data_IF_544119887708
#
_entry.id   IF_544119887708
#
_cell.length_a   1.000
_cell.length_b   1.000
_cell.length_c   1.000
_cell.angle_alpha   90.00
_cell.angle_beta   90.00
_cell.angle_gamma   90.00
#
_symmetry.space_group_name_H-M   'P 1'
#
loop_
_entity.id
_entity.type
_entity.pdbx_description
1 polymer ?
#
# COMPACT_ATOMS: atom_id res chain seq x y z
N UNK A 1 -23.23 -29.87 23.53
CA UNK A 1 -22.97 -28.42 23.89
C UNK A 1 -21.98 -29.11 22.74
N UNK A 2 -21.27 -28.59 21.86
CA UNK A 2 -19.98 -28.27 21.19
C UNK A 2 -18.84 -27.52 21.86
N UNK A 3 -17.77 -27.29 22.19
CA UNK A 3 -16.90 -26.95 23.39
C UNK A 3 -15.92 -26.03 22.50
N UNK A 4 -15.67 -24.47 23.19
CA UNK A 4 -14.90 -24.14 22.50
C UNK A 4 -13.40 -24.30 21.77
N UNK A 5 -12.81 -25.48 22.17
CA UNK A 5 -11.78 -26.18 21.68
C UNK A 5 -12.30 -27.02 20.36
N UNK A 6 -13.01 -27.70 20.58
CA UNK A 6 -13.40 -27.76 19.10
C UNK A 6 -14.23 -27.12 18.35
N UNK A 7 -14.58 -25.94 18.16
CA UNK A 7 -14.45 -25.17 17.87
C UNK A 7 -13.71 -24.14 17.14
N UNK A 8 -12.77 -24.28 17.65
CA UNK A 8 -11.04 -23.96 17.34
C UNK A 8 -10.20 -24.29 17.66
N UNK A 9 -9.83 -25.62 17.08
CA UNK A 9 -9.22 -27.02 17.00
C UNK A 9 -8.03 -26.35 17.12
N UNK A 10 -6.87 -25.39 16.10
CA UNK A 10 -6.01 -25.13 16.06
C UNK A 10 -5.78 -23.30 15.47
N UNK A 11 -4.38 -23.37 15.45
CA UNK A 11 -4.79 -21.17 14.54
C UNK A 11 -5.15 -21.69 13.42
N UNK A 12 -5.93 -20.46 13.44
CA UNK A 12 -5.89 -20.15 11.49
C UNK A 12 -7.52 -20.99 11.22
N UNK A 13 -7.97 -21.98 11.86
CA UNK A 13 -9.13 -22.29 12.02
C UNK A 13 -10.05 -22.44 12.95
N UNK A 14 -11.45 -21.55 12.82
CA UNK A 14 -12.53 -21.56 13.94
C UNK A 14 -13.89 -21.31 12.84
N UNK A 15 -14.94 -22.09 13.50
CA UNK A 15 -16.14 -22.12 13.79
C UNK A 15 -17.28 -20.71 13.96
N UNK A 16 -16.96 -19.96 13.15
CA UNK A 16 -17.57 -18.39 13.73
C UNK A 16 -18.92 -18.79 13.97
N UNK A 17 -19.63 -19.63 13.32
CA UNK A 17 -21.31 -19.47 13.71
C UNK A 17 -21.46 -20.10 15.35
N UNK A 18 -20.63 -21.67 15.26
CA UNK A 18 -20.63 -22.34 16.29
C UNK A 18 -20.19 -21.61 17.47
N UNK A 19 -19.39 -20.61 17.80
CA UNK A 19 -18.64 -20.09 18.76
C UNK A 19 -20.32 -18.53 19.00
N UNK A 20 -20.77 -18.52 18.26
CA UNK A 20 -22.03 -17.15 17.95
C UNK A 20 -23.52 -18.10 18.83
N UNK A 21 -23.11 -19.21 18.70
CA UNK A 21 -24.25 -20.54 19.59
C UNK A 21 -23.90 -20.49 21.37
N UNK A 22 -22.31 -20.47 21.61
CA UNK A 22 -21.82 -20.67 22.89
C UNK A 22 -22.71 -18.89 23.53
N UNK A 23 -22.45 -19.55 24.78
CA UNK A 23 -23.23 -18.41 25.87
C UNK A 23 -22.38 -17.17 26.01
N UNK A 24 -22.82 -16.37 25.81
CA UNK A 24 -22.20 -15.08 25.95
C UNK A 24 -21.18 -14.78 26.88
N UNK A 25 -21.59 -15.19 28.34
CA UNK A 25 -20.92 -15.50 29.46
C UNK A 25 -19.93 -16.44 29.74
N UNK A 26 -20.09 -17.59 29.12
CA UNK A 26 -19.17 -18.56 28.81
C UNK A 26 -17.46 -18.45 27.72
N UNK A 27 -18.01 -17.30 26.97
CA UNK A 27 -17.05 -17.24 25.90
C UNK A 27 -16.29 -15.68 26.91
N UNK A 28 -17.18 -14.65 27.24
CA UNK A 28 -16.77 -13.43 27.93
C UNK A 28 -15.35 -14.29 29.45
N UNK A 29 -15.52 -15.04 29.85
CA UNK A 29 -14.63 -15.97 30.79
C UNK A 29 -13.61 -16.57 30.00
N UNK A 30 -13.91 -17.27 28.92
CA UNK A 30 -12.71 -17.73 28.12
C UNK A 30 -12.37 -17.03 28.02
N UNK A 31 -12.62 -15.73 27.16
CA UNK A 31 -11.75 -14.46 27.01
C UNK A 31 -10.85 -13.92 27.78
N UNK A 32 -11.12 -13.74 29.40
CA UNK A 32 -10.78 -13.30 30.82
C UNK A 32 -9.76 -14.15 31.00
N UNK A 33 -9.50 -15.18 30.84
CA UNK A 33 -8.42 -16.14 31.07
C UNK A 33 -7.28 -16.29 30.23
N UNK A 34 -6.26 -15.46 31.38
CA UNK A 34 -4.86 -15.62 30.25
C UNK A 34 -4.15 -17.38 30.09
N UNK A 35 -4.36 -18.46 30.72
CA UNK A 35 -4.28 -19.50 30.78
C UNK A 35 -4.96 -19.73 29.01
N UNK A 36 -5.56 -19.20 28.46
CA UNK A 36 -6.24 -19.94 27.09
C UNK A 36 -5.33 -19.35 26.34
N UNK A 37 -5.14 -19.97 25.31
CA UNK A 37 -3.87 -19.16 23.82
C UNK A 37 -4.73 -18.09 23.15
N UNK A 38 -4.14 -17.55 22.21
CA UNK A 38 -4.25 -16.16 22.17
C UNK A 38 -5.50 -16.26 20.62
N UNK A 39 -5.05 -17.26 19.84
CA UNK A 39 -5.67 -17.88 18.73
C UNK A 39 -7.03 -18.37 18.80
N UNK A 40 -7.34 -18.90 19.92
CA UNK A 40 -8.58 -19.73 20.74
C UNK A 40 -9.46 -17.98 21.28
N UNK A 41 -8.75 -17.51 22.27
CA UNK A 41 -9.25 -16.26 22.87
C UNK A 41 -9.89 -15.18 21.72
N UNK A 42 -9.15 -14.95 20.60
CA UNK A 42 -9.33 -13.37 19.67
C UNK A 42 -10.51 -14.34 18.88
N UNK A 43 -11.19 -14.95 18.15
CA UNK A 43 -12.32 -15.61 17.69
C UNK A 43 -13.40 -15.53 19.02
N UNK A 44 -13.19 -16.26 20.36
CA UNK A 44 -14.24 -15.90 21.26
C UNK A 44 -14.68 -14.38 21.59
N UNK A 45 -13.38 -13.49 21.07
CA UNK A 45 -13.72 -12.01 21.33
C UNK A 45 -14.49 -11.40 20.33
N UNK A 46 -14.40 -12.30 19.20
CA UNK A 46 -15.09 -11.57 18.10
C UNK A 46 -16.66 -12.17 17.56
N UNK A 47 -16.82 -13.22 18.67
CA UNK A 47 -18.46 -13.83 19.06
C UNK A 47 -18.79 -13.44 20.23
N UNK A 48 -18.32 -12.08 20.83
CA UNK A 48 -19.42 -11.85 21.77
C UNK A 48 -19.44 -10.37 21.22
N UNK A 49 -19.17 -9.63 19.84
CA UNK A 49 -19.95 -8.37 19.14
C UNK A 49 -21.69 -8.25 19.43
N UNK A 50 -21.67 -7.34 20.36
CA UNK A 50 -23.29 -6.95 20.36
C UNK A 50 -23.90 -7.85 21.46
N UNK A 51 -23.04 -8.38 22.14
CA UNK A 51 -23.55 -9.33 23.27
C UNK A 51 -22.89 -9.37 24.19
N UNK A 52 -21.79 -8.53 24.68
CA UNK A 52 -21.15 -8.24 25.98
C UNK A 52 -22.05 -8.35 27.21
N UNK A 53 -21.76 -9.32 28.29
CA UNK A 53 -22.54 -9.54 29.47
C UNK A 53 -21.46 -8.43 30.25
N UNK A 54 -22.45 -7.72 30.54
CA UNK A 54 -21.86 -6.12 31.76
C UNK A 54 -21.34 -6.89 33.24
N UNK A 55 -21.52 -8.13 33.49
CA UNK A 55 -20.72 -8.38 34.79
C UNK A 55 -19.30 -8.90 34.15
N UNK A 56 -18.74 -9.24 33.11
CA UNK A 56 -17.84 -9.32 32.71
C UNK A 56 -16.59 -8.17 32.29
N UNK A 57 -17.29 -6.62 32.14
CA UNK A 57 -16.82 -5.70 31.54
C UNK A 57 -15.43 -5.49 32.05
N UNK A 58 -15.76 -5.37 33.96
CA UNK A 58 -14.27 -5.60 34.35
C UNK A 58 -13.15 -5.65 34.17
N UNK A 59 -13.39 -7.69 33.98
CA UNK A 59 -12.19 -7.98 33.61
C UNK A 59 -11.92 -7.81 32.00
N UNK A 60 -13.06 -7.67 31.25
CA UNK A 60 -12.09 -7.81 29.68
C UNK A 60 -11.44 -6.56 30.07
N UNK A 61 -12.27 -5.28 30.47
CA UNK A 61 -10.84 -4.12 30.29
C UNK A 61 -9.61 -4.17 31.21
N UNK A 62 -9.61 -5.10 32.56
CA UNK A 62 -8.76 -6.00 32.87
C UNK A 62 -7.82 -6.42 32.35
N UNK A 63 -8.29 -6.86 30.79
CA UNK A 63 -7.37 -7.68 29.83
C UNK A 63 -6.81 -6.83 28.86
N UNK A 64 -7.36 -6.10 28.66
CA UNK A 64 -7.06 -5.18 27.77
C UNK A 64 -5.97 -3.80 28.17
N UNK A 65 -5.52 -4.08 29.57
CA UNK A 65 -4.95 -2.84 30.26
C UNK A 65 -3.66 -3.79 30.59
N UNK A 66 -3.52 -4.99 30.38
CA UNK A 66 -2.13 -5.60 31.05
C UNK A 66 -1.47 -5.82 30.00
N UNK A 67 -0.55 -5.29 30.06
CA UNK A 67 0.51 -5.36 29.05
C UNK A 67 1.42 -6.69 28.51
N UNK A 68 0.97 -7.94 29.57
CA UNK A 68 1.53 -9.06 29.71
C UNK A 68 0.82 -9.85 28.47
N UNK A 69 -0.43 -9.19 28.09
CA UNK A 69 -1.18 -10.20 27.86
C UNK A 69 -1.15 -9.61 25.82
N UNK A 70 -0.89 -10.92 25.18
CA UNK A 70 -1.12 -10.45 24.13
C UNK A 70 -2.15 -9.53 23.23
N UNK A 71 -1.26 -8.71 22.16
CA UNK A 71 -1.81 -7.53 21.49
C UNK A 71 -2.95 -7.63 20.22
N UNK A 72 -3.06 -9.71 20.01
CA UNK A 72 -4.16 -9.82 19.38
C UNK A 72 -5.23 -9.75 20.15
N UNK A 73 -5.50 -9.86 21.75
CA UNK A 73 -6.95 -10.55 22.19
C UNK A 73 -6.86 -8.68 22.73
N UNK A 74 -5.64 -8.18 23.21
CA UNK A 74 -6.07 -6.77 23.61
C UNK A 74 -6.46 -5.56 22.49
N UNK A 75 -6.21 -5.75 20.86
CA UNK A 75 -6.85 -4.98 19.89
C UNK A 75 -8.14 -5.53 19.81
N UNK A 76 -8.68 -6.99 19.23
CA UNK A 76 -9.44 -7.65 19.22
C UNK A 76 -10.83 -7.25 20.63
N UNK A 77 -10.24 -6.94 22.21
CA UNK A 77 -11.29 -5.90 23.01
C UNK A 77 -11.41 -4.70 23.13
N UNK A 78 -10.61 -4.06 22.49
CA UNK A 78 -10.69 -2.58 22.21
C UNK A 78 -11.17 -2.19 21.32
N UNK A 79 -11.55 -3.17 20.16
CA UNK A 79 -12.92 -2.74 18.87
C UNK A 79 -14.25 -3.42 19.67
N UNK A 80 -13.85 -4.44 20.51
CA UNK A 80 -15.26 -4.91 21.02
C UNK A 80 -15.77 -3.87 21.98
N UNK A 81 -15.06 -3.37 23.07
CA UNK A 81 -15.54 -2.24 23.89
C UNK A 81 -15.39 -1.08 24.00
N UNK A 82 -15.66 -0.52 22.04
CA UNK A 82 -15.41 0.76 22.00
C UNK A 82 -16.35 1.82 21.97
N UNK A 83 -17.20 1.30 22.58
CA UNK A 83 -18.44 2.28 23.20
C UNK A 83 -18.48 2.58 24.89
N UNK A 84 -17.44 1.92 25.57
CA UNK A 84 -17.34 1.82 27.01
C UNK A 84 -16.57 3.05 27.36
N UNK A 85 -17.02 3.94 27.95
CA UNK A 85 -16.26 5.59 28.42
C UNK A 85 -15.56 5.36 29.01
N UNK A 86 -15.51 4.30 30.04
CA UNK A 86 -14.66 3.43 31.41
C UNK A 86 -13.33 3.55 30.62
N UNK A 87 -12.99 3.11 29.63
CA UNK A 87 -11.89 3.50 28.83
C UNK A 87 -10.95 4.04 28.62
N UNK A 88 -11.48 5.28 28.63
CA UNK A 88 -11.38 6.67 27.87
C UNK A 88 -10.22 7.14 29.04
N UNK A 89 -10.39 7.59 30.08
CA UNK A 89 -9.03 8.05 30.96
C UNK A 89 -8.12 6.93 30.81
N UNK A 90 -8.32 5.88 31.00
CA UNK A 90 -6.90 5.17 30.51
C UNK A 90 -6.08 5.21 29.15
N UNK A 91 -6.62 5.48 28.54
CA UNK A 91 -6.64 5.35 26.67
C UNK A 91 -5.78 6.72 26.68
N UNK A 92 -6.42 7.65 27.53
CA UNK A 92 -5.58 9.46 27.50
C UNK A 92 -4.29 9.17 27.98
N UNK A 93 -3.72 8.09 28.89
CA UNK A 93 -3.05 7.95 29.95
C UNK A 93 -1.32 7.71 29.35
N UNK A 94 -0.35 8.75 29.26
CA UNK A 94 0.57 8.88 28.55
C UNK A 94 1.49 7.68 28.35
N UNK A 95 1.58 7.02 28.57
CA UNK A 95 2.02 5.51 29.34
C UNK A 95 1.32 4.53 27.69
N UNK A 96 0.70 4.76 27.41
CA UNK A 96 -0.06 4.13 25.83
C UNK A 96 0.91 4.56 24.87
N UNK A 97 1.63 5.82 25.23
CA UNK A 97 2.55 6.02 23.98
C UNK A 97 4.35 5.27 23.93
N UNK A 98 4.27 4.63 24.66
CA UNK A 98 5.47 3.85 25.30
C UNK A 98 4.91 2.65 24.97
N UNK A 99 3.76 2.09 25.03
CA UNK A 99 3.57 0.63 24.43
C UNK A 99 4.00 0.50 22.76
N UNK A 100 4.60 -0.17 22.68
CA UNK A 100 5.64 -0.45 21.69
C UNK A 100 5.45 -1.94 21.19
N UNK A 101 4.18 -2.68 21.70
CA UNK A 101 3.34 -4.40 21.35
C UNK A 101 2.96 -3.62 19.53
N UNK A 102 3.14 -5.02 19.21
CA UNK A 102 2.60 -4.63 17.40
C UNK A 102 1.07 -4.26 17.64
N UNK A 103 0.95 -2.78 16.68
CA UNK A 103 -0.59 -2.85 16.50
C UNK A 103 -1.14 -1.95 17.40
N UNK A 104 -1.00 -1.94 18.74
CA UNK A 104 -1.31 -1.04 20.10
C UNK A 104 -1.62 0.44 19.73
N UNK A 105 -0.59 0.77 19.00
CA UNK A 105 -0.60 2.37 19.22
C UNK A 105 -1.70 2.78 18.17
N UNK A 106 -2.14 1.94 17.47
CA UNK A 106 -2.90 2.62 15.88
C UNK A 106 -4.18 2.21 16.70
N UNK A 107 -4.76 0.98 17.69
CA UNK A 107 -5.61 0.70 18.31
C UNK A 107 -6.13 1.55 19.36
N UNK A 108 -4.75 1.69 19.80
CA UNK A 108 -5.15 2.78 21.10
C UNK A 108 -6.31 4.41 20.92
N UNK A 109 -5.50 4.67 19.54
CA UNK A 109 -6.00 5.55 18.91
C UNK A 109 -7.31 5.74 18.25
N UNK A 110 -7.38 4.52 17.65
CA UNK A 110 -9.11 4.21 16.97
C UNK A 110 -9.90 4.12 18.13
N UNK A 111 -9.46 3.49 19.50
CA UNK A 111 -10.69 3.62 20.28
C UNK A 111 -10.69 5.20 20.95
N UNK A 112 -10.04 5.70 21.28
CA UNK A 112 -9.93 7.57 21.61
C UNK A 112 -10.75 7.88 20.78
N UNK A 113 -10.95 7.42 19.00
CA UNK A 113 -11.64 8.09 18.34
C UNK A 113 -13.08 7.96 18.69
N UNK A 114 -13.22 6.51 18.59
CA UNK A 114 -14.50 5.97 18.69
C UNK A 114 -14.91 6.44 19.82
N UNK A 115 -14.83 6.13 21.33
CA UNK A 115 -15.07 7.05 22.14
C UNK A 115 -15.24 8.84 22.34
N UNK A 116 -14.90 9.40 21.05
CA UNK A 116 -15.36 10.52 21.00
C UNK A 116 -14.29 11.45 21.91
N UNK A 117 -12.70 11.26 21.54
CA UNK A 117 -11.43 11.64 22.06
C UNK A 117 -10.94 13.05 20.94
N UNK A 118 -12.06 13.89 20.87
CA UNK A 118 -11.42 15.25 19.95
C UNK A 118 -9.69 15.61 19.91
N UNK A 119 -9.23 15.15 21.32
CA UNK A 119 -7.42 15.62 21.00
C UNK A 119 -7.17 14.90 20.59
N UNK A 120 -7.75 13.16 19.77
CA UNK A 120 -6.97 12.54 19.42
C UNK A 120 -6.96 12.57 17.60
N UNK A 121 -7.69 13.74 17.05
CA UNK A 121 -8.16 14.01 15.49
C UNK A 121 -6.78 14.34 14.99
N UNK A 122 -5.95 14.77 15.08
CA UNK A 122 -5.10 15.08 14.60
C UNK A 122 -3.83 13.76 14.85
N UNK A 123 -3.68 13.01 15.10
CA UNK A 123 -2.73 11.91 15.10
C UNK A 123 -3.91 10.60 14.53
N UNK A 124 -5.12 10.47 14.44
CA UNK A 124 -6.02 10.07 13.84
C UNK A 124 -5.47 10.32 12.27
N UNK A 125 -5.97 11.72 12.23
CA UNK A 125 -6.04 11.75 10.51
C UNK A 125 -4.19 11.66 10.11
N UNK A 126 -3.15 11.71 10.92
CA UNK A 126 -1.14 10.95 10.68
C UNK A 126 -2.00 9.81 10.31
N UNK A 127 -2.66 8.87 11.38
CA UNK A 127 -2.98 7.66 10.95
C UNK A 127 -3.56 6.98 9.43
N UNK A 128 -4.59 7.51 9.41
CA UNK A 128 -5.47 7.75 7.99
C UNK A 128 -4.20 8.15 7.25
N UNK A 129 -3.48 9.33 7.05
CA UNK A 129 -2.64 9.44 6.36
C UNK A 129 -1.60 8.63 6.19
N UNK A 130 -1.58 7.48 6.51
CA UNK A 130 -0.22 6.68 6.09
C UNK A 130 -0.51 5.52 5.16
N UNK A 131 1.09 4.93 4.79
CA UNK A 131 0.05 4.28 3.59
C UNK A 131 0.34 2.61 3.73
N UNK A 132 0.21 2.40 5.01
CA UNK A 132 0.06 0.91 5.72
C UNK A 132 -1.59 0.90 5.92
N UNK A 133 -2.17 -0.31 5.17
CA UNK A 133 -3.41 0.06 5.43
C UNK A 133 -4.23 -0.33 6.67
N UNK A 134 -3.45 -1.27 7.40
CA UNK A 134 -4.21 -1.39 9.15
C UNK A 134 -4.16 -0.33 9.94
N UNK A 135 -3.08 0.24 9.53
CA UNK A 135 -2.89 1.60 9.87
C UNK A 135 -3.52 2.68 9.56
N UNK A 136 -3.85 3.32 7.76
CA UNK A 136 -5.16 3.78 7.18
C UNK A 136 -6.70 3.56 7.93
N UNK A 137 -6.87 2.03 7.90
CA UNK A 137 -8.33 1.57 8.30
C UNK A 137 -8.26 2.11 9.93
N UNK A 138 -7.44 2.22 10.90
CA UNK A 138 -7.57 2.42 11.82
C UNK A 138 -7.58 3.45 12.28
N UNK A 139 -7.09 4.80 11.46
CA UNK A 139 -7.25 6.46 11.26
C UNK A 139 -8.45 6.60 11.46
N UNK A 140 -9.11 6.25 9.63
CA UNK A 140 -10.00 6.33 9.31
C UNK A 140 -11.25 5.72 10.04
N UNK A 141 -11.63 5.07 10.74
CA UNK A 141 -12.04 4.00 11.69
C UNK A 141 -12.33 5.74 12.60
N UNK A 142 -11.29 5.45 13.92
CA UNK A 142 -11.26 6.65 14.39
C UNK A 142 -12.03 8.27 14.62
N UNK A 143 -11.56 8.64 12.76
CA UNK A 143 -11.90 10.17 12.47
C UNK A 143 -13.80 9.31 11.78
N UNK A 144 -13.98 8.24 11.67
CA UNK A 144 -15.35 8.46 11.26
C UNK A 144 -16.39 8.47 13.17
N UNK A 145 -16.13 7.81 13.92
CA UNK A 145 -16.36 7.57 15.29
C UNK A 145 -16.37 8.89 15.84
N UNK A 146 -15.51 10.16 15.16
CA UNK A 146 -15.29 11.23 15.35
C UNK A 146 -16.68 12.36 15.26
N UNK A 147 -16.78 11.97 13.99
CA UNK A 147 -17.79 12.38 12.87
C UNK A 147 -19.07 12.15 12.94
N UNK A 148 -19.36 10.64 13.45
CA UNK A 148 -20.66 10.10 14.22
C UNK A 148 -20.69 11.22 15.17
N UNK A 149 -20.21 11.33 16.19
CA UNK A 149 -20.55 12.00 17.82
C UNK A 149 -20.59 13.65 17.34
N UNK A 150 -19.64 14.19 16.32
CA UNK A 150 -19.94 15.63 16.66
C UNK A 150 -20.36 16.28 15.38
N UNK A 151 -20.34 15.23 14.25
CA UNK A 151 -20.08 16.09 12.84
C UNK A 151 -18.73 16.24 12.43
N UNK A 152 -18.99 16.75 10.75
CA UNK A 152 -17.74 16.72 9.99
C UNK A 152 -17.15 18.26 10.29
N UNK A 153 -17.64 19.34 10.36
CA UNK A 153 -17.51 20.22 10.62
C UNK A 153 -16.73 20.51 11.64
N UNK A 154 -17.13 20.26 12.90
CA UNK A 154 -16.80 20.42 14.07
C UNK A 154 -15.13 19.32 14.28
N UNK A 155 -15.16 18.34 13.50
CA UNK A 155 -13.40 17.95 13.24
C UNK A 155 -12.63 18.24 12.16
N UNK A 156 -13.34 18.85 11.19
CA UNK A 156 -12.90 20.19 10.30
C UNK A 156 -12.01 21.32 11.47
N UNK A 157 -12.80 21.84 12.05
CA UNK A 157 -12.50 22.72 12.53
C UNK A 157 -10.76 22.98 13.46
N UNK A 158 -11.53 21.38 14.04
CA UNK A 158 -10.23 21.38 15.31
C UNK A 158 -9.09 20.25 14.06
N UNK A 159 -8.78 20.11 12.74
CA UNK A 159 -8.16 19.83 12.29
C UNK A 159 -7.22 21.02 11.59
N UNK A 160 -8.25 21.91 10.52
CA UNK A 160 -7.74 22.96 9.91
C UNK A 160 -6.76 22.92 8.79
N UNK A 161 -6.23 23.49 8.39
CA UNK A 161 -5.74 23.06 6.79
C UNK A 161 -4.37 22.98 6.52
N UNK A 162 -3.58 23.56 7.38
CA UNK A 162 -1.74 23.47 7.62
C UNK A 162 -0.99 22.23 6.89
N UNK A 163 -1.62 21.14 7.07
CA UNK A 163 -1.06 19.89 7.55
C UNK A 163 -1.76 18.89 5.89
N UNK A 164 -1.68 18.35 5.22
CA UNK A 164 -1.74 17.79 4.35
C UNK A 164 -2.85 16.35 4.36
N UNK A 165 -1.97 15.88 5.71
CA UNK A 165 -3.39 14.90 6.19
C UNK A 165 -4.66 15.48 6.78
N UNK A 166 -4.62 16.60 7.28
CA UNK A 166 -5.62 17.49 7.59
C UNK A 166 -6.64 17.99 6.31
N UNK A 167 -5.97 17.78 5.51
CA UNK A 167 -6.52 18.41 3.81
C UNK A 167 -7.08 17.43 3.22
N UNK A 168 -6.26 16.10 3.21
CA UNK A 168 -7.07 14.77 2.78
C UNK A 168 -8.14 14.37 3.41
N UNK A 169 -8.43 14.42 4.84
CA UNK A 169 -9.65 14.26 5.32
C UNK A 169 -10.75 15.04 5.02
N UNK A 170 -10.13 16.41 5.02
CA UNK A 170 -11.03 17.23 4.28
C UNK A 170 -11.80 16.69 2.55
N UNK A 171 -11.37 16.95 1.68
CA UNK A 171 -11.29 15.91 0.36
C UNK A 171 -12.21 14.90 0.58
N UNK A 172 -11.90 13.89 1.65
CA UNK A 172 -12.90 12.86 1.87
C UNK A 172 -14.46 13.73 2.55
N UNK A 173 -14.47 14.22 3.35
CA UNK A 173 -15.72 14.61 4.08
C UNK A 173 -16.13 15.22 2.90
N UNK A 174 -16.10 16.08 2.05
CA UNK A 174 -16.35 16.46 0.93
C UNK A 174 -17.23 15.41 -0.08
N UNK A 175 -16.20 14.54 -0.65
CA UNK A 175 -16.22 13.42 -1.39
C UNK A 175 -17.71 12.76 -0.65
N UNK A 176 -17.95 12.51 0.92
CA UNK A 176 -19.03 11.89 0.92
C UNK A 176 -20.33 12.91 1.20
N UNK A 177 -20.00 14.22 1.34
CA UNK A 177 -21.30 14.80 1.48
C UNK A 177 -21.51 15.53 -0.23
N UNK A 178 -21.31 14.94 -1.18
CA UNK A 178 -21.67 14.50 -2.85
C UNK A 178 -20.85 16.15 -3.22
N UNK A 179 -19.75 16.42 -2.54
CA UNK A 179 -19.71 17.67 -2.83
C UNK A 179 -18.25 17.86 -3.91
N UNK A 180 -18.13 19.14 -4.85
CA UNK A 180 -16.69 18.70 -5.45
C UNK A 180 -15.42 18.71 -4.72
N UNK A 181 -14.76 17.92 -5.18
CA UNK A 181 -13.30 17.62 -5.00
C UNK A 181 -12.61 18.51 -5.79
N UNK A 182 -12.55 18.65 -7.25
CA UNK A 182 -11.94 19.10 -7.97
C UNK A 182 -10.83 19.97 -7.42
N UNK A 183 -11.03 20.91 -6.52
CA UNK A 183 -9.95 21.73 -5.89
C UNK A 183 -9.06 21.45 -5.71
N UNK A 184 -9.20 20.08 -4.60
CA UNK A 184 -7.83 19.67 -4.50
C UNK A 184 -6.93 19.08 -5.21
N UNK A 185 -7.10 18.76 -7.10
CA UNK A 185 -6.34 18.49 -7.32
C UNK A 185 -4.92 19.60 -7.67
N UNK A 186 -4.95 20.44 -7.17
CA UNK A 186 -4.03 21.67 -7.21
C UNK A 186 -3.47 21.91 -5.63
N UNK A 187 -3.81 20.85 -4.75
CA UNK A 187 -3.06 20.74 -3.83
C UNK A 187 -1.71 20.89 -3.90
N UNK A 188 -0.68 21.17 -3.16
CA UNK A 188 0.88 21.46 -3.32
C UNK A 188 1.55 19.90 -3.08
N UNK A 189 0.98 19.02 -2.37
CA UNK A 189 0.95 17.65 -1.82
C UNK A 189 0.19 16.58 -2.86
N UNK A 190 1.12 15.95 -2.86
CA UNK A 190 0.26 14.99 -3.97
C UNK A 190 -0.31 14.28 -3.61
N UNK A 191 -0.11 13.60 -2.24
CA UNK A 191 -1.26 13.08 -1.95
C UNK A 191 -2.61 13.38 -1.37
N UNK A 192 -2.62 14.55 -1.13
CA UNK A 192 -3.80 15.07 -1.27
C UNK A 192 -4.98 15.12 -3.06
N UNK A 193 -3.77 15.86 -3.67
CA UNK A 193 -4.33 15.64 -5.48
C UNK A 193 -4.25 14.12 -5.70
N UNK A 194 -3.82 12.73 -5.39
CA UNK A 194 -3.58 11.81 -5.92
C UNK A 194 -5.59 11.65 -4.65
N UNK A 195 -5.81 11.24 -4.04
CA UNK A 195 -6.90 11.35 -3.15
C UNK A 195 -8.07 12.08 -3.98
N UNK A 196 -8.01 13.73 -3.96
CA UNK A 196 -9.04 14.11 -4.92
C UNK A 196 -8.96 13.49 -6.48
N UNK A 197 -8.27 13.13 -7.05
CA UNK A 197 -8.42 12.28 -8.10
C UNK A 197 -8.85 11.22 -8.09
N UNK A 198 -8.62 10.42 -7.13
CA UNK A 198 -9.62 8.79 -7.01
C UNK A 198 -10.91 9.30 -6.57
N UNK A 199 -10.97 10.33 -6.64
CA UNK A 199 -12.62 10.44 -5.68
C UNK A 199 -13.62 11.44 -6.51
N UNK A 200 -13.13 11.89 -7.53
CA UNK A 200 -13.45 12.76 -8.54
C UNK A 200 -14.28 11.93 -9.32
N UNK A 201 -15.99 12.25 -9.78
CA UNK A 201 -16.87 11.80 -10.15
C UNK A 201 -17.67 12.13 -11.53
N UNK A 202 -17.49 13.59 -11.23
CA UNK A 202 -18.24 14.09 -12.62
C UNK A 202 -16.88 15.02 -13.80
N UNK A 203 -17.17 13.91 -15.08
CA UNK A 203 -16.59 14.09 -15.96
C UNK A 203 -16.16 15.34 -16.71
N UNK A 204 -17.63 16.21 -16.79
CA UNK A 204 -17.95 17.61 -17.16
C UNK A 204 -17.28 18.76 -16.54
N UNK A 205 -17.17 18.35 -15.14
CA UNK A 205 -16.43 19.47 -14.42
C UNK A 205 -14.95 19.23 -14.54
N UNK A 206 -14.51 17.77 -14.62
CA UNK A 206 -13.28 17.70 -15.03
C UNK A 206 -12.59 17.94 -15.98
N UNK A 207 -13.14 18.11 -16.82
CA UNK A 207 -13.35 18.98 -18.77
C UNK A 207 -13.15 20.25 -18.41
N UNK A 208 -14.22 20.57 -17.63
CA UNK A 208 -14.29 22.39 -17.19
C UNK A 208 -12.35 22.83 -16.47
N UNK A 209 -12.19 21.70 -15.59
CA UNK A 209 -11.21 22.06 -14.70
C UNK A 209 -9.83 21.78 -15.41
N UNK A 210 -9.49 21.38 -17.05
CA UNK A 210 -8.12 21.88 -17.59
C UNK A 210 -7.92 22.52 -17.93
N UNK A 211 -8.75 23.59 -18.11
CA UNK A 211 -8.40 24.92 -18.61
C UNK A 211 -8.49 26.08 -17.27
N UNK A 212 -9.11 25.41 -16.20
CA UNK A 212 -9.21 26.17 -15.23
C UNK A 212 -7.67 25.99 -13.87
N UNK A 213 -7.73 24.83 -14.01
CA UNK A 213 -6.46 24.32 -13.38
C UNK A 213 -4.74 25.16 -13.17
N UNK A 214 -4.48 25.79 -12.22
CA UNK A 214 -3.68 26.48 -11.82
C UNK A 214 -2.19 26.18 -12.50
N UNK A 215 -1.96 25.29 -12.28
CA UNK A 215 -0.41 24.16 -12.49
C UNK A 215 -0.21 23.40 -13.87
N UNK A 216 0.45 23.03 -14.55
CA UNK A 216 0.41 21.59 -15.47
C UNK A 216 0.35 20.70 -14.51
N UNK A 217 0.80 20.16 -13.44
CA UNK A 217 0.41 18.76 -12.27
C UNK A 217 -1.08 18.43 -11.78
N UNK A 218 -1.72 20.18 -11.68
CA UNK A 218 -3.35 19.83 -11.43
C UNK A 218 -3.89 19.73 -12.68
N UNK A 219 -3.50 19.59 -14.00
CA UNK A 219 -4.27 19.25 -15.08
C UNK A 219 -3.74 17.84 -15.60
N UNK A 220 -2.52 17.49 -15.28
CA UNK A 220 -2.35 16.20 -15.04
C UNK A 220 -3.45 15.27 -14.47
N UNK A 221 -3.71 16.07 -12.94
CA UNK A 221 -4.26 14.66 -12.34
C UNK A 221 -5.97 14.89 -12.77
N UNK A 222 -6.36 15.81 -13.25
CA UNK A 222 -7.54 16.28 -14.10
C UNK A 222 -7.41 15.31 -14.98
N UNK A 223 -6.94 15.30 -16.04
CA UNK A 223 -6.27 14.16 -17.36
C UNK A 223 -6.91 12.42 -16.76
N UNK A 224 -5.95 12.48 -15.66
CA UNK A 224 -5.81 10.90 -15.59
C UNK A 224 -7.22 10.57 -14.23
N UNK A 225 -7.55 11.62 -13.79
CA UNK A 225 -9.25 11.15 -13.21
C UNK A 225 -9.85 10.95 -14.02
N UNK A 226 -10.38 11.79 -15.11
CA UNK A 226 -10.63 11.68 -16.40
C UNK A 226 -10.90 10.64 -17.18
N UNK A 227 -9.68 10.30 -17.56
CA UNK A 227 -9.80 8.67 -18.25
C UNK A 227 -9.94 7.53 -16.80
N UNK A 228 -9.81 7.36 -15.76
CA UNK A 228 -10.35 6.77 -14.52
C UNK A 228 -11.86 6.94 -14.82
N UNK A 229 -12.65 7.37 -15.22
CA UNK A 229 -13.97 7.92 -15.12
C UNK A 229 -14.58 7.43 -16.49
N UNK A 230 -13.90 7.29 -17.88
CA UNK A 230 -14.42 7.53 -19.18
C UNK A 230 -13.75 6.08 -19.76
N UNK A 231 -12.24 6.00 -19.14
CA UNK A 231 -11.99 4.95 -20.40
C UNK A 231 -11.55 4.98 -21.42
N UNK A 232 -11.86 6.59 -21.70
CA UNK A 232 -11.42 6.75 -22.95
C UNK A 232 -9.56 7.00 -23.04
N UNK A 233 -9.03 6.13 -24.00
CA UNK A 233 -7.32 6.51 -24.09
C UNK A 233 -7.18 7.71 -25.70
N UNK A 234 -7.89 8.00 -26.65
CA UNK A 234 -8.35 8.68 -27.13
C UNK A 234 -8.38 10.09 -26.58
N UNK A 235 -9.41 10.62 -25.91
CA UNK A 235 -10.05 12.22 -24.90
C UNK A 235 -8.47 11.62 -24.23
N UNK A 236 -7.48 11.11 -23.56
CA UNK A 236 -6.71 11.12 -22.31
C UNK A 236 -5.50 11.54 -23.60
N UNK A 237 -5.22 10.65 -24.65
CA UNK A 237 -3.82 11.45 -25.60
C UNK A 237 -4.44 12.60 -26.14
N UNK A 238 -5.59 12.91 -26.59
CA UNK A 238 -5.27 14.23 -26.63
C UNK A 238 -5.28 14.75 -25.64
N UNK A 239 -5.32 15.16 -24.46
CA UNK A 239 -5.25 15.92 -23.48
C UNK A 239 -4.07 16.40 -22.93
N UNK A 240 -3.14 15.25 -22.90
CA UNK A 240 -1.85 15.47 -23.30
C UNK A 240 -0.93 15.73 -23.92
N UNK A 241 -1.47 15.37 -25.51
CA UNK A 241 -0.63 15.77 -26.23
C UNK A 241 -0.94 17.71 -26.46
N UNK A 242 -2.17 18.44 -25.57
CA UNK A 242 -2.33 19.85 -25.73
C UNK A 242 -1.64 20.74 -24.81
N UNK A 243 -1.58 19.57 -23.26
CA UNK A 243 -0.15 19.71 -22.64
C UNK A 243 0.85 19.90 -22.96
N UNK A 244 1.10 19.85 -24.16
CA UNK A 244 2.70 19.57 -24.68
C UNK A 244 3.84 17.99 -24.43
N UNK A 245 2.87 16.76 -23.86
CA UNK A 245 3.80 16.42 -23.28
C UNK A 245 3.94 16.04 -21.88
N UNK A 246 3.62 16.65 -21.18
CA UNK A 246 4.38 17.12 -19.63
C UNK A 246 4.77 15.91 -19.58
N UNK A 247 6.29 15.34 -18.57
CA UNK A 247 6.74 14.07 -18.21
C UNK A 247 7.76 14.51 -16.95
N UNK A 248 8.09 13.50 -16.51
CA UNK A 248 9.09 13.36 -15.35
C UNK A 248 10.56 13.33 -16.07
N UNK A 249 11.81 14.47 -16.04
CA UNK A 249 12.45 14.68 -16.62
C UNK A 249 13.47 13.29 -15.54
N UNK A 250 14.35 12.26 -16.02
CA UNK A 250 15.27 11.65 -14.76
C UNK A 250 16.38 11.84 -16.18
N UNK A 251 17.19 12.27 -15.76
CA UNK A 251 18.88 12.64 -16.43
C UNK A 251 19.27 11.42 -16.46
N UNK A 252 19.79 10.81 -18.07
CA UNK A 252 20.11 9.62 -18.36
C UNK A 252 19.24 8.39 -18.72
N UNK A 253 18.06 8.33 -18.10
CA UNK A 253 17.06 7.87 -18.58
C UNK A 253 16.50 7.82 -20.16
N UNK A 254 17.14 6.61 -21.24
CA UNK A 254 16.89 6.58 -22.20
C UNK A 254 15.16 6.68 -22.56
N UNK A 255 14.69 6.44 -23.57
CA UNK A 255 13.19 6.11 -23.94
C UNK A 255 12.99 4.43 -24.03
N UNK A 256 14.05 3.68 -24.05
CA UNK A 256 13.48 2.22 -24.16
C UNK A 256 13.79 1.74 -22.41
N UNK A 257 14.31 2.27 -21.63
CA UNK A 257 14.17 1.96 -20.30
C UNK A 257 13.02 2.69 -19.83
N UNK A 258 12.54 3.75 -19.88
CA UNK A 258 11.86 4.46 -19.76
C UNK A 258 10.31 3.90 -19.87
N UNK A 259 10.26 3.46 -21.30
CA UNK A 259 9.11 2.45 -21.66
C UNK A 259 8.68 1.40 -21.10
N UNK A 260 9.94 0.88 -20.06
CA UNK A 260 9.94 -0.53 -19.32
C UNK A 260 9.61 0.08 -18.43
N UNK A 261 10.03 0.75 -17.50
CA UNK A 261 9.09 1.18 -16.36
C UNK A 261 8.25 2.22 -16.11
N UNK A 262 7.95 2.86 -17.46
CA UNK A 262 6.41 3.35 -16.89
C UNK A 262 4.98 2.87 -16.92
N UNK A 263 5.47 1.86 -17.90
CA UNK A 263 4.53 0.96 -18.32
C UNK A 263 4.23 -0.37 -17.15
N UNK A 264 5.38 -0.88 -16.22
CA UNK A 264 5.03 -1.63 -15.43
C UNK A 264 4.71 -1.00 -14.14
N UNK A 265 5.43 -0.23 -13.37
CA UNK A 265 5.48 0.63 -12.49
C UNK A 265 4.23 2.20 -12.32
N UNK A 266 3.72 2.76 -13.72
CA UNK A 266 2.81 3.96 -13.52
C UNK A 266 1.94 3.30 -12.97
N UNK A 267 1.15 2.65 -13.54
CA UNK A 267 -0.17 2.27 -13.37
C UNK A 267 -0.37 2.02 -11.55
N UNK A 268 0.47 1.63 -11.47
CA UNK A 268 0.58 1.07 -9.82
C UNK A 268 1.55 2.12 -8.90
N UNK A 269 2.03 2.85 -9.61
CA UNK A 269 2.70 3.54 -8.56
C UNK A 269 2.03 4.03 -6.98
N UNK A 270 2.97 4.67 -6.17
CA UNK A 270 2.39 5.05 -4.74
C UNK A 270 1.98 6.43 -4.99
N UNK A 271 0.50 6.92 -3.95
CA UNK A 271 -0.06 8.39 -3.96
C UNK A 271 1.11 9.19 -4.09
N UNK A 272 2.33 8.94 -3.42
CA UNK A 272 3.59 10.11 -3.77
C UNK A 272 3.99 10.61 -5.24
N UNK A 273 3.88 9.53 -5.86
CA UNK A 273 4.40 9.75 -7.20
C UNK A 273 3.53 10.91 -8.05
N UNK A 274 4.62 11.49 -8.67
CA UNK A 274 4.23 12.11 -9.69
C UNK A 274 2.84 12.06 -10.50
N UNK A 275 2.08 12.66 -10.94
CA UNK A 275 0.93 11.93 -11.96
C UNK A 275 1.25 11.98 -13.29
N UNK A 276 2.08 12.54 -13.72
CA UNK A 276 2.98 12.74 -15.12
C UNK A 276 3.62 11.31 -15.12
N UNK A 277 4.02 10.24 -14.75
CA UNK A 277 3.90 8.79 -14.58
C UNK A 277 2.98 8.28 -14.56
N UNK A 278 1.87 8.74 -14.46
CA UNK A 278 0.43 7.90 -14.59
C UNK A 278 0.02 8.20 -15.74
N UNK A 279 0.06 9.17 -16.45
CA UNK A 279 -0.60 9.42 -17.56
C UNK A 279 0.04 9.55 -18.47
N UNK A 280 1.22 9.12 -18.27
CA UNK A 280 2.82 8.67 -19.10
C UNK A 280 2.16 7.26 -19.62
N UNK A 281 1.97 5.95 -18.50
CA UNK A 281 1.63 4.65 -18.81
C UNK A 281 0.47 4.79 -19.93
N UNK A 282 -0.53 5.88 -19.65
CA UNK A 282 -1.86 5.84 -20.52
C UNK A 282 -1.15 6.33 -21.89
N UNK A 283 -0.79 7.44 -22.10
CA UNK A 283 -0.56 7.81 -23.36
C UNK A 283 0.58 7.20 -24.07
N UNK A 284 1.07 7.13 -24.03
CA UNK A 284 2.82 6.51 -24.36
C UNK A 284 2.13 4.71 -25.00
N UNK A 285 3.02 4.45 -26.04
CA UNK A 285 2.67 3.32 -27.00
C UNK A 285 3.15 2.28 -25.74
N UNK A 286 2.46 1.15 -25.25
CA UNK A 286 3.29 0.18 -24.77
C UNK A 286 4.62 -0.42 -25.34
N UNK A 287 5.44 -0.89 -24.62
CA UNK A 287 6.68 -1.54 -25.40
C UNK A 287 6.19 -3.10 -25.52
N UNK A 288 6.84 -3.73 -26.84
CA UNK A 288 6.39 -4.85 -27.16
C UNK A 288 6.58 -5.92 -25.70
N UNK A 289 5.00 -6.75 -25.25
CA UNK A 289 5.34 -7.59 -24.64
C UNK A 289 6.12 -8.43 -24.57
N UNK A 290 7.06 -9.10 -23.86
CA UNK A 290 8.61 -9.94 -24.29
C UNK A 290 7.92 -11.09 -24.39
N UNK A 291 8.14 -11.95 -25.38
CA UNK A 291 8.33 -13.49 -25.07
C UNK A 291 9.65 -14.33 -24.12
N UNK A 292 8.67 -13.81 -23.01
CA UNK A 292 9.85 -14.44 -21.63
C UNK A 292 10.91 -15.67 -22.09
N UNK A 293 9.76 -16.99 -22.30
CA UNK A 293 10.78 -18.04 -22.75
C UNK A 293 11.77 -17.78 -23.78
N UNK A 294 11.47 -17.37 -24.53
CA UNK A 294 11.98 -16.96 -25.81
C UNK A 294 13.27 -16.28 -25.52
N UNK A 295 13.32 -15.00 -24.66
CA UNK A 295 14.20 -13.87 -24.21
C UNK A 295 15.20 -15.53 -23.14
N UNK A 296 14.55 -16.01 -22.52
CA UNK A 296 15.64 -17.20 -21.86
C UNK A 296 16.01 -18.46 -22.54
N UNK A 297 15.69 -18.52 -23.63
CA UNK A 297 15.99 -19.68 -24.50
C UNK A 297 17.40 -18.89 -25.21
N UNK A 298 16.87 -17.85 -25.83
CA UNK A 298 18.43 -17.08 -26.47
C UNK A 298 19.78 -17.04 -25.20
N UNK A 299 19.05 -16.48 -24.23
CA UNK A 299 20.12 -16.40 -23.34
C UNK A 299 20.40 -17.51 -22.69
N UNK A 300 20.10 -18.14 -22.69
CA UNK A 300 20.75 -19.79 -22.66
C UNK A 300 21.41 -19.97 -23.69
N UNK A 301 21.58 -19.98 -24.46
CA UNK A 301 21.65 -20.47 -25.96
C UNK A 301 23.00 -19.72 -26.46
N UNK A 302 23.19 -18.37 -26.12
CA UNK A 302 24.35 -17.33 -26.07
C UNK A 302 25.27 -17.73 -25.15
N UNK A 303 24.94 -17.67 -24.20
CA UNK A 303 26.18 -18.31 -22.95
C UNK A 303 26.64 -19.44 -23.75
N UNK A 304 25.98 -20.84 -23.64
CA UNK A 304 26.53 -21.76 -24.16
C UNK A 304 27.14 -21.86 -25.35
N UNK A 305 27.06 -21.20 -26.18
CA UNK A 305 27.75 -20.96 -27.68
C UNK A 305 29.13 -20.24 -27.52
N UNK A 306 29.11 -19.26 -26.04
CA UNK A 306 30.63 -18.27 -25.59
C UNK A 306 31.34 -19.23 -24.84
N UNK A 307 30.95 -20.50 -24.49
CA UNK A 307 31.48 -21.56 -23.72
C UNK A 307 31.44 -21.58 -22.22
N UNK A 308 29.97 -21.20 -22.17
CA UNK A 308 30.07 -20.78 -20.51
C UNK A 308 29.00 -22.00 -20.51
N UNK A 309 29.03 -22.54 -19.34
CA UNK A 309 28.29 -23.99 -18.66
C UNK A 309 26.55 -23.25 -17.93
N UNK A 310 25.85 -22.72 -18.50
CA UNK A 310 24.42 -22.10 -17.90
C UNK A 310 23.59 -23.18 -17.01
N UNK A 311 23.19 -22.92 -16.18
CA UNK A 311 21.96 -23.80 -15.02
C UNK A 311 20.77 -23.42 -15.84
N UNK A 312 19.49 -23.87 -15.53
CA UNK A 312 18.38 -23.11 -16.26
C UNK A 312 18.03 -22.35 -15.46
N UNK A 313 17.70 -21.30 -16.11
CA UNK A 313 16.57 -20.13 -15.41
C UNK A 313 15.83 -20.41 -14.25
N UNK A 314 15.58 -19.52 -13.18
CA UNK A 314 14.21 -19.90 -12.36
C UNK A 314 14.13 -18.50 -12.18
N UNK A 315 12.95 -18.61 -11.91
CA UNK A 315 12.19 -17.32 -11.63
C UNK A 315 13.04 -16.50 -10.31
N UNK A 316 12.92 -15.15 -10.06
CA UNK A 316 13.35 -14.39 -8.92
C UNK A 316 12.72 -15.14 -7.61
N UNK A 317 11.38 -15.49 -7.49
CA UNK A 317 10.66 -15.90 -6.48
C UNK A 317 10.91 -17.52 -6.29
N UNK A 318 10.94 -18.31 -7.35
CA UNK A 318 11.99 -19.16 -7.19
C UNK A 318 13.26 -19.42 -6.36
N UNK A 319 14.08 -19.14 -7.13
CA UNK A 319 15.25 -18.72 -6.71
C UNK A 319 15.08 -18.23 -4.82
N UNK A 320 14.49 -17.00 -4.48
CA UNK A 320 14.53 -16.76 -3.20
C UNK A 320 13.73 -17.78 -2.63
N UNK A 321 12.97 -18.46 -2.99
CA UNK A 321 11.98 -19.51 -2.36
C UNK A 321 10.21 -18.69 -2.22
N UNK A 322 10.63 -17.15 -1.83
CA UNK A 322 9.10 -16.91 -2.09
C UNK A 322 9.00 -15.10 -2.82
N UNK A 323 8.36 -14.58 -2.88
CA UNK A 323 7.59 -13.72 -3.22
C UNK A 323 7.62 -13.95 -4.74
N UNK A 324 7.22 -12.68 -5.90
CA UNK A 324 7.31 -12.85 -7.64
C UNK A 324 8.08 -11.52 -7.61
N UNK A 325 8.96 -11.28 -8.65
CA UNK A 325 9.18 -10.12 -9.05
C UNK A 325 9.85 -10.13 -10.57
N UNK A 326 10.50 -9.27 -11.23
CA UNK A 326 10.35 -8.70 -12.97
C UNK A 326 11.91 -9.59 -13.60
N UNK A 327 12.26 -10.22 -12.55
CA UNK A 327 13.54 -11.20 -13.33
C UNK A 327 13.74 -12.44 -13.24
N UNK A 328 14.37 -13.52 -14.18
CA UNK A 328 15.29 -14.90 -13.94
C UNK A 328 16.34 -14.94 -13.64
N UNK A 329 16.97 -15.75 -13.04
CA UNK A 329 18.32 -16.22 -12.45
C UNK A 329 18.56 -17.11 -13.46
N UNK A 330 19.98 -16.96 -13.71
CA UNK A 330 20.47 -17.92 -14.68
C UNK A 330 22.14 -17.77 -14.35
N UNK A 331 22.72 -18.74 -13.64
CA UNK A 331 23.75 -19.38 -12.89
C UNK A 331 24.28 -19.56 -14.12
N UNK A 332 25.96 -19.40 -13.74
CA UNK A 332 27.13 -19.41 -14.77
C UNK A 332 28.37 -19.10 -13.75
N UNK A 333 29.32 -20.46 -13.91
CA UNK A 333 30.39 -20.31 -13.25
C UNK A 333 30.96 -20.43 -11.85
N UNK A 334 29.50 -20.09 -11.09
CA UNK A 334 29.48 -19.38 -9.67
C UNK A 334 28.76 -18.24 -9.47
N UNK A 335 28.54 -17.61 -10.86
CA UNK A 335 28.08 -16.22 -10.69
C UNK A 335 26.32 -16.05 -11.05
N UNK A 336 25.70 -14.92 -11.09
CA UNK A 336 23.97 -15.22 -11.22
C UNK A 336 23.89 -13.63 -12.05
N UNK A 337 23.42 -14.27 -13.00
CA UNK A 337 23.17 -13.54 -13.97
C UNK A 337 21.85 -13.20 -14.07
N UNK A 338 21.36 -11.69 -14.00
CA UNK A 338 19.49 -11.49 -13.93
C UNK A 338 19.00 -11.08 -14.90
N UNK A 339 17.73 -11.80 -15.87
CA UNK A 339 17.26 -11.32 -17.25
C UNK A 339 15.99 -10.90 -16.57
N UNK A 340 15.40 -9.68 -17.34
CA UNK A 340 14.49 -9.03 -17.02
C UNK A 340 13.66 -9.62 -17.39
N UNK A 341 12.21 -9.76 -17.14
CA UNK A 341 11.04 -9.90 -17.91
C UNK A 341 10.17 -8.40 -18.42
N UNK A 342 10.83 -7.18 -18.26
CA UNK A 342 10.13 -5.76 -19.17
C UNK A 342 10.89 -5.69 -20.24
N UNK A 343 11.93 -6.28 -20.50
CA UNK A 343 12.89 -6.05 -21.99
C UNK A 343 13.54 -7.08 -21.90
N UNK A 344 14.56 -7.25 -23.06
CA UNK A 344 15.74 -7.84 -23.13
C UNK A 344 16.89 -7.53 -22.67
N UNK A 345 16.78 -6.95 -21.25
CA UNK A 345 17.95 -5.89 -20.18
C UNK A 345 18.73 -7.74 -19.24
N UNK A 346 19.74 -7.46 -18.99
CA UNK A 346 20.47 -8.28 -18.53
C UNK A 346 21.70 -7.58 -17.61
N UNK A 347 21.72 -8.17 -16.00
CA UNK A 347 22.70 -7.97 -15.79
C UNK A 347 23.37 -8.62 -14.50
N UNK A 348 24.37 -8.83 -13.45
CA UNK A 348 25.10 -9.72 -12.57
C UNK A 348 24.90 -9.18 -11.49
N UNK A 349 24.71 -10.28 -10.42
CA UNK A 349 24.65 -9.72 -8.89
C UNK A 349 25.99 -9.01 -8.72
N UNK A 350 27.36 -9.56 -9.02
CA UNK A 350 28.90 -9.65 -8.87
C UNK A 350 29.61 -9.32 -10.25
N UNK A 351 30.55 -9.43 -10.54
CA UNK A 351 31.24 -8.93 -11.43
C UNK A 351 31.30 -10.38 -12.01
N UNK A 352 30.13 -10.56 -13.70
CA UNK A 352 30.03 -11.15 -14.67
C UNK A 352 31.68 -11.43 -15.23
N UNK A 353 31.62 -12.79 -15.68
CA UNK A 353 32.68 -13.33 -16.81
C UNK A 353 32.43 -12.17 -17.85
N UNK A 354 33.87 -11.44 -18.49
CA UNK A 354 33.80 -10.88 -19.95
C UNK A 354 33.14 -11.41 -20.99
N UNK A 355 33.28 -13.04 -20.81
CA UNK A 355 32.22 -13.76 -21.57
C UNK A 355 30.86 -13.61 -21.71
N UNK A 356 30.24 -13.53 -20.43
CA UNK A 356 28.68 -13.38 -20.42
C UNK A 356 27.95 -12.38 -20.68
N UNK A 357 28.50 -11.11 -20.57
CA UNK A 357 27.75 -9.94 -20.71
C UNK A 357 27.99 -9.57 -22.39
N UNK A 358 29.33 -10.07 -22.84
CA UNK A 358 29.43 -10.33 -24.55
C UNK A 358 28.67 -11.08 -24.90
N UNK A 359 28.24 -12.04 -24.30
CA UNK A 359 27.45 -12.82 -25.29
C UNK A 359 26.36 -12.74 -25.23
N UNK A 360 25.04 -12.09 -24.10
CA UNK A 360 24.22 -11.42 -24.05
C UNK A 360 24.02 -9.91 -24.94
N UNK A 361 25.00 -9.13 -24.87
CA UNK A 361 24.92 -8.34 -25.92
C UNK A 361 24.17 -8.99 -27.15
N UNK A 362 25.17 -9.72 -27.77
CA UNK A 362 26.10 -9.90 -29.02
C UNK A 362 24.34 -10.82 -29.06
N UNK A 363 23.23 -11.49 -28.49
CA UNK A 363 21.97 -11.77 -28.25
C UNK A 363 21.17 -10.92 -28.65
N UNK A 364 21.50 -9.59 -28.46
CA UNK A 364 20.19 -8.94 -28.28
C UNK A 364 19.94 -8.32 -26.83
N UNK A 365 20.46 -8.54 -26.18
CA UNK A 365 20.23 -7.87 -24.95
C UNK A 365 21.20 -6.75 -24.83
N UNK A 366 20.30 -6.00 -23.52
CA UNK A 366 21.11 -4.31 -23.47
C UNK A 366 21.67 -5.26 -22.03
N UNK A 367 23.05 -4.90 -21.73
CA UNK A 367 23.56 -4.65 -20.63
C UNK A 367 23.76 -3.67 -19.46
N UNK A 368 23.13 -4.01 -18.66
CA UNK A 368 22.55 -2.53 -17.82
C UNK A 368 24.02 -2.79 -16.50
N UNK A 369 24.90 -1.89 -16.67
CA UNK A 369 26.00 -1.43 -16.05
C UNK A 369 25.67 -0.77 -14.46
N UNK A 370 26.47 -0.52 -14.49
CA UNK A 370 26.45 -0.06 -12.40
C UNK A 370 26.38 1.42 -12.87
N UNK A 371 26.50 2.05 -13.84
CA UNK A 371 25.92 3.45 -13.83
C UNK A 371 24.76 4.00 -14.16
N UNK A 372 24.14 3.01 -15.84
CA UNK A 372 23.50 2.44 -16.10
C UNK A 372 22.34 2.70 -15.03
N UNK A 373 22.08 1.41 -14.52
CA UNK A 373 21.91 0.35 -13.07
C UNK A 373 21.25 1.94 -11.36
N UNK A 374 22.19 2.80 -11.41
CA UNK A 374 22.07 3.41 -10.61
C UNK A 374 21.40 5.15 -10.77
N UNK A 375 21.06 5.18 -12.03
CA UNK A 375 20.32 6.46 -12.18
C UNK A 375 18.80 5.90 -11.62
N UNK A 376 18.75 7.24 -11.19
CA UNK A 376 17.45 7.27 -9.84
C UNK A 376 16.30 7.44 -10.58
N UNK A 377 15.40 6.83 -10.53
CA UNK A 377 13.96 7.17 -11.32
C UNK A 377 12.99 8.05 -10.01
N UNK A 378 13.24 9.37 -10.38
CA UNK A 378 12.68 10.31 -9.26
C UNK A 378 11.08 10.53 -9.90
N UNK A 379 10.94 10.74 -8.65
CA UNK A 379 9.18 10.82 -8.22
C UNK A 379 8.36 10.04 -8.87
N UNK A 380 8.59 8.85 -9.18
CA UNK A 380 7.95 7.18 -8.85
C UNK A 380 8.41 6.53 -7.95
N UNK A 381 7.53 6.86 -7.18
CA UNK A 381 7.00 5.97 -5.60
C UNK A 381 6.91 4.66 -6.04
N UNK A 382 7.76 3.46 -5.90
CA UNK A 382 7.13 1.92 -5.71
C UNK A 382 7.43 1.35 -4.28
N UNK A 383 6.73 1.01 -3.60
CA UNK A 383 6.39 0.14 -2.66
C UNK A 383 8.11 -1.10 -2.71
N UNK A 384 8.69 -1.20 -1.77
CA UNK A 384 10.01 -2.20 -1.75
C UNK A 384 10.80 -2.25 -0.33
N UNK A 385 10.56 -3.72 -0.05
CA UNK A 385 10.71 -3.58 1.26
C UNK A 385 10.28 -2.93 2.47
N UNK A 386 9.08 -2.32 2.46
CA UNK A 386 8.81 -1.88 3.73
C UNK A 386 8.81 0.20 3.03
N UNK A 387 10.03 0.27 2.47
CA UNK A 387 10.29 1.85 1.82
C UNK A 387 9.61 1.96 0.59
N UNK A 388 8.59 3.18 0.49
CA UNK A 388 8.12 3.62 -0.81
C UNK A 388 8.55 4.91 -0.90
N UNK A 389 10.05 4.74 -2.23
CA UNK A 389 10.72 5.82 -2.92
C UNK A 389 10.79 5.88 -4.01
N UNK A 390 11.35 6.86 -4.54
CA UNK A 390 11.93 6.22 -6.03
C UNK A 390 13.23 5.30 -5.69
N UNK A 391 13.13 4.68 -6.57
CA UNK A 391 14.03 3.33 -6.74
C UNK A 391 15.20 3.74 -8.94
N UNK A 392 16.01 2.60 -8.27
CA UNK A 392 16.82 3.15 -9.35
C UNK A 392 16.66 2.00 -10.27
N UNK A 393 16.94 2.19 -11.60
CA UNK A 393 16.71 1.19 -12.80
C UNK A 393 16.91 0.03 -12.70
N UNK A 394 18.50 -0.26 -11.68
CA UNK A 394 18.67 -1.91 -11.58
C UNK A 394 17.41 -2.40 -10.84
N UNK A 395 17.36 -1.65 -9.76
CA UNK A 395 15.47 -2.45 -8.54
C UNK A 395 14.94 -2.62 -9.71
N UNK A 396 14.17 -1.17 -10.51
CA UNK A 396 13.33 -1.56 -11.26
C UNK A 396 12.94 -2.27 -12.30
N UNK A 397 13.97 -2.90 -12.94
CA UNK A 397 14.24 -3.91 -14.10
C UNK A 397 14.09 -5.50 -13.40
N UNK A 398 15.24 -5.06 -12.32
CA UNK A 398 15.60 -7.04 -11.58
C UNK A 398 14.94 -6.67 -9.84
N UNK A 399 13.95 -6.43 -10.42
CA UNK A 399 12.62 -5.99 -9.10
C UNK A 399 12.09 -7.51 -8.10
N UNK A 400 12.34 -7.37 -6.89
CA UNK A 400 12.01 -8.87 -5.91
C UNK A 400 11.37 -8.50 -4.64
N UNK A 401 9.90 -9.04 -4.34
CA UNK A 401 9.13 -8.86 -3.30
C UNK A 401 9.19 -9.99 -2.52
N UNK A 402 9.15 -10.19 -0.76
CA UNK A 402 8.62 -11.33 -0.75
C UNK A 402 7.16 -11.55 -0.40
#
# INVERSE_FOLDING_TARGET
MRSIETLVPQAGFHDTAGLREVGAEELARYVADPGHPWWRRRPCVIALTGRVPERYVPELIACVQDPQDTPEVRRALLDLLADRAELLPWLRHEDRASDTSYGMGEAFLKARGLLGDRSAARELATLAALPQRSARDAGDAGLDGLVDRYGADAILADLGEDRPEDREFRVWMRYRADEDVTYALADPDRRVGYVAQSLATDADRLRAYLDEAPTTEAKVWAAYALYGLTEDRAEAQAVYERLGRPRVEVEGLDEELRGAIVHEYGPGCERHSDPRWRIEAVCAEPPARPDVDEQLRRATAALTAAGLAPKPPVSCGEDNQQGDGTYHVIEVGGDRLLISTLGPFATAEEDAPDAAWRALESAGFRWIDGETGAIRVTDLCVYYFGGRNAITVDTALFYWQD
#
